data_IF_014103422208
#
_entry.id   IF_014103422208
#
_cell.length_a   1.000
_cell.length_b   1.000
_cell.length_c   1.000
_cell.angle_alpha   90.00
_cell.angle_beta   90.00
_cell.angle_gamma   90.00
#
_symmetry.space_group_name_H-M   'P 1'
#
loop_
_entity.id
_entity.type
_entity.pdbx_description
1 polymer ?
#
# COMPACT_ATOMS: atom_id res chain seq x y z
N UNK A 1 10.29 -15.40 -1.52
CA UNK A 1 9.71 -13.76 -1.65
C UNK A 1 8.14 -14.09 -0.61
N UNK A 2 7.23 -14.71 -1.54
CA UNK A 2 5.60 -14.60 -1.09
C UNK A 2 5.73 -15.90 0.49
N UNK A 3 6.53 -16.64 0.34
CA UNK A 3 6.06 -17.84 1.50
C UNK A 3 6.49 -17.12 2.72
N UNK A 4 7.99 -16.53 2.28
CA UNK A 4 8.57 -15.97 3.65
C UNK A 4 7.87 -14.74 4.22
N UNK A 5 7.13 -13.66 3.53
CA UNK A 5 6.20 -12.85 4.22
C UNK A 5 5.23 -13.28 4.64
N UNK A 6 4.63 -14.43 4.33
CA UNK A 6 3.47 -15.13 4.45
C UNK A 6 3.86 -15.60 6.39
N UNK A 7 4.70 -16.30 5.93
CA UNK A 7 5.27 -17.10 7.16
C UNK A 7 5.65 -15.95 8.36
N UNK A 8 6.38 -14.89 7.90
CA UNK A 8 6.90 -13.63 8.97
C UNK A 8 5.30 -12.79 9.38
N UNK A 9 4.21 -12.93 8.65
CA UNK A 9 2.92 -11.97 9.20
C UNK A 9 2.08 -13.29 9.76
N UNK A 10 2.39 -14.75 9.52
CA UNK A 10 1.10 -15.39 10.33
C UNK A 10 0.12 -15.74 9.84
N UNK A 11 -0.01 -14.83 8.46
CA UNK A 11 -1.46 -15.39 7.64
C UNK A 11 -0.81 -14.78 6.36
N UNK A 12 -2.09 -15.56 5.41
CA UNK A 12 -2.03 -15.70 3.84
C UNK A 12 -2.02 -14.23 3.35
N UNK A 13 -1.74 -13.63 2.49
CA UNK A 13 -1.84 -12.34 1.90
C UNK A 13 -3.50 -11.89 1.58
N UNK A 14 -4.25 -12.78 1.58
CA UNK A 14 -5.82 -12.60 1.38
C UNK A 14 -6.73 -12.48 2.78
N UNK A 15 -5.92 -13.19 3.95
CA UNK A 15 -6.09 -12.67 5.32
C UNK A 15 -5.76 -11.62 5.62
N UNK A 16 -4.37 -10.92 5.41
CA UNK A 16 -4.04 -9.97 6.01
C UNK A 16 -4.30 -8.39 4.97
N UNK A 17 -4.49 -8.90 3.87
CA UNK A 17 -5.73 -7.36 3.09
C UNK A 17 -6.91 -7.64 3.79
N UNK A 18 -7.58 -8.16 4.33
CA UNK A 18 -9.48 -7.93 4.67
C UNK A 18 -8.78 -7.81 6.24
N UNK A 19 -8.12 -7.98 6.44
CA UNK A 19 -7.83 -7.96 8.08
C UNK A 19 -7.31 -6.66 8.73
N UNK A 20 -6.15 -5.98 7.96
CA UNK A 20 -5.88 -4.27 8.01
C UNK A 20 -6.90 -4.00 7.82
N UNK A 21 -7.28 -3.94 6.11
CA UNK A 21 -8.72 -3.36 6.38
C UNK A 21 -9.54 -2.83 6.98
N UNK A 22 -9.98 -4.17 7.70
CA UNK A 22 -11.20 -3.76 8.54
C UNK A 22 -10.51 -3.46 9.98
N UNK A 23 -9.48 -3.28 9.90
CA UNK A 23 -8.71 -2.85 11.29
C UNK A 23 -8.62 -1.22 11.01
N UNK A 24 -8.24 -0.99 10.08
CA UNK A 24 -8.32 0.91 9.80
C UNK A 24 -9.52 0.57 9.69
N UNK A 25 -10.89 0.37 9.11
CA UNK A 25 -12.40 0.91 8.89
C UNK A 25 -12.47 0.77 10.46
N UNK A 26 -12.33 0.08 11.54
CA UNK A 26 -12.59 0.33 12.43
C UNK A 26 -12.19 0.96 13.67
N UNK A 27 -11.42 1.90 13.30
CA UNK A 27 -10.59 2.66 14.30
C UNK A 27 -11.20 3.95 14.59
N UNK A 28 -11.96 4.22 15.55
CA UNK A 28 -12.67 5.40 15.94
C UNK A 28 -12.19 6.47 15.72
N UNK A 29 -12.88 7.58 15.29
CA UNK A 29 -11.98 8.91 14.54
C UNK A 29 -13.42 10.23 15.31
N UNK A 30 -12.45 11.18 16.13
CA UNK A 30 -13.36 12.39 16.10
C UNK A 30 -12.26 13.31 16.31
N UNK A 31 -13.03 14.30 16.84
CA UNK A 31 -12.41 15.66 16.70
C UNK A 31 -11.02 15.23 18.01
N UNK A 32 -10.97 14.89 18.92
CA UNK A 32 -9.84 14.73 19.77
C UNK A 32 -8.90 13.55 19.28
N UNK A 33 -9.84 12.77 18.77
CA UNK A 33 -8.45 11.45 18.73
C UNK A 33 -8.82 11.33 17.14
N UNK A 34 -7.76 10.92 16.37
CA UNK A 34 -7.64 10.64 14.60
C UNK A 34 -6.03 9.90 15.18
N UNK A 35 -6.36 9.02 13.90
CA UNK A 35 -4.99 8.40 13.68
C UNK A 35 -5.15 8.45 12.07
N UNK A 36 -4.21 9.04 11.14
CA UNK A 36 -4.18 9.18 9.63
C UNK A 36 -3.10 8.38 9.61
N UNK A 37 -3.15 7.33 8.54
CA UNK A 37 -2.21 6.40 8.02
C UNK A 37 -1.82 6.62 6.51
N UNK A 38 -0.85 7.18 5.81
CA UNK A 38 -1.04 7.34 4.68
C UNK A 38 -0.13 6.07 3.98
N UNK A 39 -0.54 5.63 2.79
CA UNK A 39 0.61 4.93 2.13
C UNK A 39 0.83 4.91 1.13
N UNK A 40 1.89 4.81 0.15
CA UNK A 40 2.17 5.39 -0.71
C UNK A 40 3.16 4.19 -2.00
N UNK A 41 2.85 3.63 -3.29
CA UNK A 41 3.94 3.36 -3.80
C UNK A 41 4.60 4.02 -4.93
N UNK A 42 5.88 4.20 -5.08
CA UNK A 42 6.37 4.72 -6.00
C UNK A 42 7.28 3.86 -6.56
N UNK A 43 7.26 4.35 -8.07
CA UNK A 43 7.72 3.49 -9.39
C UNK A 43 8.24 4.45 -9.91
N UNK A 44 9.80 3.92 -10.56
CA UNK A 44 10.54 4.36 -11.27
C UNK A 44 9.68 4.73 -12.84
N UNK A 45 9.75 5.95 -13.62
CA UNK A 45 9.42 6.01 -14.72
C UNK A 45 10.43 5.55 -15.63
N UNK A 46 9.81 4.11 -16.07
CA UNK A 46 10.65 3.69 -17.04
C UNK A 46 9.83 2.62 -17.87
N UNK A 47 10.05 2.61 -18.88
CA UNK A 47 9.27 2.15 -20.09
C UNK A 47 9.20 0.06 -20.17
N UNK A 48 10.49 0.06 -19.14
CA UNK A 48 11.14 -1.41 -19.36
C UNK A 48 10.05 -2.03 -17.98
N UNK A 49 9.70 -1.03 -17.17
CA UNK A 49 8.63 -1.94 -15.94
C UNK A 49 7.15 -1.42 -15.89
N UNK A 50 6.71 -2.43 -16.15
CA UNK A 50 5.18 -2.84 -16.51
C UNK A 50 4.57 -2.94 -14.97
N UNK A 51 3.89 -2.80 -14.21
CA UNK A 51 3.08 -2.61 -13.08
C UNK A 51 1.99 -3.83 -13.19
N UNK A 52 1.48 -4.56 -12.63
CA UNK A 52 0.52 -5.61 -12.85
C UNK A 52 -0.63 -4.76 -12.29
N UNK A 53 -1.92 -4.54 -13.11
CA UNK A 53 -2.82 -3.70 -12.52
C UNK A 53 -3.53 -4.44 -11.49
N UNK A 54 -3.66 -5.82 -11.61
CA UNK A 54 -4.02 -5.99 -10.01
C UNK A 54 -3.83 -5.76 -9.07
N UNK A 55 -2.26 -5.47 -8.86
CA UNK A 55 -1.54 -5.53 -7.96
C UNK A 55 -1.14 -3.63 -7.20
N UNK A 56 -1.87 -2.89 -8.08
CA UNK A 56 -1.77 -1.54 -7.72
C UNK A 56 -3.60 -1.61 -7.31
N UNK A 57 -4.40 -2.19 -7.74
CA UNK A 57 -6.04 -2.31 -7.37
C UNK A 57 -5.87 -2.65 -5.59
N UNK A 58 -5.11 -4.18 -5.65
CA UNK A 58 -5.37 -4.42 -4.51
C UNK A 58 -4.65 -3.61 -3.37
N UNK A 59 -3.67 -3.09 -3.61
CA UNK A 59 -2.93 -1.50 -3.24
C UNK A 59 -3.81 -0.78 -2.61
N UNK A 60 -4.24 -0.30 -3.67
CA UNK A 60 -5.54 1.03 -3.67
C UNK A 60 -6.80 0.77 -2.75
N UNK A 61 -7.08 -0.54 -2.78
CA UNK A 61 -8.57 -0.96 -1.77
C UNK A 61 -7.89 -1.19 -1.00
N UNK A 62 -7.03 -2.21 -0.47
CA UNK A 62 -6.80 -2.73 1.21
C UNK A 62 -5.96 -1.55 1.93
N UNK A 63 -5.27 -0.86 0.90
CA UNK A 63 -4.36 -0.10 2.03
C UNK A 63 -4.43 1.46 1.31
N UNK A 64 -5.45 2.19 0.78
CA UNK A 64 -5.41 3.09 0.36
C UNK A 64 -4.36 3.91 0.18
N UNK A 65 -3.47 3.19 -1.09
CA UNK A 65 -2.20 3.66 -1.06
C UNK A 65 -1.90 4.78 -2.31
N UNK A 66 -1.43 5.82 -2.22
CA UNK A 66 -1.48 6.38 -3.04
C UNK A 66 -0.66 5.93 -4.58
N UNK A 67 -0.08 6.46 -5.98
CA UNK A 67 0.60 6.24 -6.98
C UNK A 67 1.16 6.72 -7.33
N UNK A 68 2.26 6.60 -7.06
CA UNK A 68 3.55 7.43 -7.90
C UNK A 68 4.37 7.50 -8.88
N UNK A 69 4.36 7.94 -9.53
CA UNK A 69 5.69 7.64 -11.14
C UNK A 69 6.45 8.66 -10.76
N UNK A 70 7.58 8.50 -11.25
CA UNK A 70 8.80 9.28 -11.24
C UNK A 70 9.82 8.88 -11.23
N UNK A 71 10.83 9.74 -12.06
CA UNK A 71 11.92 9.28 -12.63
C UNK A 71 13.16 9.11 -11.69
N UNK A 72 12.57 9.48 -10.18
CA UNK A 72 13.91 9.00 -9.17
C UNK A 72 15.27 9.41 -9.25
N UNK A 73 14.67 10.83 -9.39
CA UNK A 73 16.27 11.86 -9.94
C UNK A 73 15.65 13.09 -9.22
N UNK A 74 16.35 14.19 -8.87
CA UNK A 74 16.19 15.18 -8.12
C UNK A 74 15.12 15.95 -8.34
N UNK A 75 14.27 15.98 -9.46
CA UNK A 75 13.03 16.65 -9.55
C UNK A 75 12.27 15.60 -9.20
N UNK A 76 12.44 14.26 -8.32
CA UNK A 76 11.07 13.69 -7.39
C UNK A 76 11.12 14.48 -5.80
N UNK A 77 12.38 15.34 -5.87
CA UNK A 77 12.10 15.91 -4.44
C UNK A 77 11.40 17.39 -4.39
N UNK A 78 11.01 18.19 -5.76
CA UNK A 78 10.21 19.18 -5.86
C UNK A 78 8.33 18.95 -6.00
#
# INVERSE_FOLDING_TARGET
>A
TLAQMQETFGLSIEELNTYLRAYLDSLASGEKYKLSVANSLWFRDDESLVIEKDFLQKNADYYNASLYQSAFDKSTLE
#
